data_IF_600168883291
#
_entry.id   IF_600168883291
#
_cell.length_a   1.000
_cell.length_b   1.000
_cell.length_c   1.000
_cell.angle_alpha   90.00
_cell.angle_beta   90.00
_cell.angle_gamma   90.00
#
_symmetry.space_group_name_H-M   'P 1'
#
loop_
_entity.id
_entity.type
_entity.pdbx_description
1 polymer ?
#
# COMPACT_ATOMS: atom_id res chain seq x y z
N UNK A 1 5.38 -12.80 -0.32
CA UNK A 1 3.84 -12.60 0.35
C UNK A 1 2.71 -12.63 -0.24
N UNK A 2 2.16 -11.26 -0.88
CA UNK A 2 0.88 -11.14 -1.77
C UNK A 2 0.88 -12.51 -2.62
N UNK A 3 1.69 -12.74 -3.15
CA UNK A 3 1.70 -13.82 -4.29
C UNK A 3 1.57 -15.55 -3.94
N UNK A 4 1.99 -15.52 -2.62
CA UNK A 4 1.28 -16.43 -2.03
C UNK A 4 0.13 -16.54 -0.51
N UNK A 5 -0.68 -15.65 -0.77
CA UNK A 5 -1.57 -15.52 0.07
C UNK A 5 -3.00 -16.25 -0.68
N UNK A 6 -3.76 -17.00 0.32
CA UNK A 6 -4.70 -17.46 -0.31
C UNK A 6 -5.97 -17.44 0.50
N UNK A 7 -6.04 -15.83 0.87
CA UNK A 7 -7.67 -15.81 1.58
C UNK A 7 -7.84 -14.59 0.33
N UNK A 8 -9.29 -14.14 1.07
CA UNK A 8 -9.98 -13.29 -0.02
C UNK A 8 -9.57 -12.19 -0.13
N UNK A 9 -9.37 -11.92 1.24
CA UNK A 9 -8.72 -10.53 1.45
C UNK A 9 -7.27 -10.66 1.77
N UNK A 10 -5.91 -9.72 1.49
CA UNK A 10 -4.91 -9.68 1.58
C UNK A 10 -4.50 -8.42 2.54
N UNK A 11 -3.70 -8.08 3.57
CA UNK A 11 -3.23 -7.19 4.54
C UNK A 11 -1.84 -6.95 4.40
N UNK A 12 -1.55 -6.25 4.39
CA UNK A 12 -0.05 -5.98 4.23
C UNK A 12 0.01 -4.69 5.76
N UNK A 13 1.15 -5.06 6.57
CA UNK A 13 1.57 -4.27 7.35
C UNK A 13 2.73 -4.26 7.79
N UNK A 14 3.01 -3.60 8.21
CA UNK A 14 5.05 -3.04 8.39
C UNK A 14 4.71 -4.05 9.82
N UNK A 15 6.07 -4.99 10.02
CA UNK A 15 5.98 -5.43 11.02
C UNK A 15 6.82 -4.77 12.36
N UNK A 16 6.84 -3.25 12.98
CA UNK A 16 7.58 -2.75 13.33
C UNK A 16 6.52 -2.48 14.66
N UNK A 17 5.63 -3.03 14.79
CA UNK A 17 4.49 -2.49 15.84
C UNK A 17 3.95 -1.28 16.03
N UNK A 18 4.24 -0.43 15.07
CA UNK A 18 3.16 1.44 14.92
C UNK A 18 2.09 0.92 14.42
N UNK A 19 1.55 -0.18 14.07
CA UNK A 19 0.13 -0.45 13.28
C UNK A 19 -0.35 -1.38 14.66
N UNK A 20 -1.66 -0.82 15.41
CA UNK A 20 -2.67 -1.50 16.58
C UNK A 20 -2.97 -3.00 15.29
N UNK A 21 -2.94 -3.83 16.01
CA UNK A 21 -3.27 -4.93 15.26
C UNK A 21 -5.00 -4.96 15.30
N UNK A 22 -5.84 -4.18 16.53
CA UNK A 22 -7.08 -4.33 16.24
C UNK A 22 -7.41 -3.27 14.65
N UNK A 23 -6.98 -2.69 14.14
CA UNK A 23 -7.37 -2.40 12.49
C UNK A 23 -7.51 -3.43 12.07
N UNK A 24 -7.01 -4.20 11.39
CA UNK A 24 -7.01 -5.31 10.84
C UNK A 24 -8.57 -5.77 10.36
N UNK A 25 -9.58 -5.66 11.53
CA UNK A 25 -10.67 -5.89 11.16
C UNK A 25 -11.34 -5.03 10.54
N UNK A 26 -11.62 -3.52 10.91
CA UNK A 26 -12.10 -2.63 10.20
C UNK A 26 -11.14 -2.35 9.37
N UNK A 27 -10.23 -2.62 8.22
CA UNK A 27 -9.53 -3.31 7.12
C UNK A 27 -9.86 -4.08 6.02
N UNK A 28 -10.28 -5.22 7.05
CA UNK A 28 -10.74 -6.04 5.53
C UNK A 28 -12.25 -6.37 6.05
N UNK A 29 -13.16 -5.58 6.78
CA UNK A 29 -14.33 -5.81 6.59
C UNK A 29 -15.49 -5.02 5.67
N UNK A 30 -14.91 -4.18 4.60
CA UNK A 30 -15.19 -3.82 3.50
C UNK A 30 -14.82 -4.13 2.62
N UNK A 31 -13.87 -5.04 2.33
CA UNK A 31 -13.13 -5.65 1.39
C UNK A 31 -14.30 -7.23 0.89
N UNK A 32 -14.96 -7.75 2.49
CA UNK A 32 -15.42 -9.09 2.26
C UNK A 32 -17.32 -8.30 2.26
N UNK A 33 -17.38 -7.43 3.05
CA UNK A 33 -18.85 -7.54 3.10
C UNK A 33 -19.50 -6.12 2.27
N UNK A 34 -18.45 -5.34 1.86
CA UNK A 34 -18.54 -4.28 1.35
C UNK A 34 -18.58 -4.23 -0.72
N UNK A 35 -17.99 -2.98 -1.07
CA UNK A 35 -17.85 -3.03 -2.45
C UNK A 35 -16.69 -2.95 -2.75
N UNK A 36 -15.60 -2.67 -1.51
CA UNK A 36 -14.07 -2.03 -1.61
C UNK A 36 -13.46 -3.43 -2.39
N UNK A 37 -12.99 -3.10 -3.22
CA UNK A 37 -11.44 -3.75 -3.65
C UNK A 37 -10.11 -2.81 -2.91
N UNK A 38 -9.79 -2.39 -2.49
CA UNK A 38 -8.39 -1.78 -1.98
C UNK A 38 -9.02 -0.55 0.10
N UNK A 39 -8.75 -1.50 0.57
CA UNK A 39 -8.46 -0.20 1.59
C UNK A 39 -7.35 0.17 2.18
N UNK A 40 -7.24 1.09 2.87
CA UNK A 40 -5.54 1.91 3.26
C UNK A 40 -6.04 2.61 4.54
N UNK A 41 -4.76 1.69 5.37
CA UNK A 41 -4.96 2.81 6.67
C UNK A 41 -4.65 3.74 6.45
N UNK A 42 -5.41 4.75 6.90
CA UNK A 42 -4.77 6.45 6.78
C UNK A 42 -4.51 7.12 8.09
N UNK A 43 -3.66 7.50 8.55
CA UNK A 43 -3.28 8.87 9.53
C UNK A 43 -3.90 9.97 9.34
N UNK A 44 -4.35 10.30 8.04
CA UNK A 44 -4.53 11.54 7.68
C UNK A 44 -6.20 11.93 7.14
N UNK A 45 -6.66 10.67 7.33
CA UNK A 45 -8.23 10.46 7.66
C UNK A 45 -8.55 11.03 8.56
N UNK A 46 -9.66 11.46 8.88
CA UNK A 46 -10.93 11.83 9.53
C UNK A 46 -10.86 10.81 11.08
N UNK A 47 -10.46 11.34 12.21
CA UNK A 47 -10.16 10.13 13.15
C UNK A 47 -8.81 9.20 13.45
N UNK A 48 -8.04 9.61 12.08
CA UNK A 48 -6.78 9.31 12.48
C UNK A 48 -5.42 10.02 12.92
N UNK A 49 -4.39 9.75 13.11
CA UNK A 49 -3.19 10.55 14.00
C UNK A 49 -1.75 9.77 13.42
N UNK A 50 -1.12 10.87 13.40
CA UNK A 50 0.34 10.65 13.35
C UNK A 50 1.20 11.15 13.65
N UNK A 51 0.97 11.06 15.25
CA UNK A 51 1.31 11.17 16.34
C UNK A 51 2.33 10.13 16.35
N UNK A 52 2.71 9.10 15.74
CA UNK A 52 3.85 8.04 16.37
C UNK A 52 5.40 8.29 15.24
N UNK A 53 4.82 9.48 15.00
CA UNK A 53 5.66 10.10 14.29
C UNK A 53 6.62 11.01 14.84
N UNK A 54 8.32 10.47 15.30
CA UNK A 54 8.38 11.09 16.57
C UNK A 54 9.49 12.55 16.22
N UNK A 55 9.84 13.00 15.14
CA UNK A 55 10.33 14.35 14.62
C UNK A 55 9.41 14.93 13.71
N UNK A 56 9.20 16.39 13.78
CA UNK A 56 8.30 17.05 12.99
C UNK A 56 8.91 16.96 11.48
N UNK A 57 10.29 17.45 11.30
CA UNK A 57 10.88 16.98 10.16
C UNK A 57 10.50 15.81 9.23
N UNK A 58 9.97 14.70 10.13
CA UNK A 58 9.50 13.07 9.20
C UNK A 58 7.85 13.22 8.71
N UNK A 59 7.18 14.13 9.83
CA UNK A 59 6.11 14.77 9.37
C UNK A 59 5.80 15.23 7.99
N UNK A 60 6.65 16.39 8.18
CA UNK A 60 6.57 17.33 6.19
C UNK A 60 7.41 16.42 5.63
N UNK A 61 8.05 15.73 5.58
CA UNK A 61 8.66 14.88 4.54
C UNK A 61 7.82 13.84 4.56
N UNK A 62 6.75 13.28 5.23
CA UNK A 62 5.61 12.24 4.83
C UNK A 62 4.36 13.42 4.20
N UNK A 63 4.41 14.68 4.75
CA UNK A 63 3.25 15.26 3.58
C UNK A 63 3.85 15.62 2.26
N UNK A 64 5.05 16.04 2.43
CA UNK A 64 5.99 16.07 0.76
C UNK A 64 5.65 15.14 0.27
N UNK A 65 6.16 13.78 0.49
CA UNK A 65 5.85 12.98 -0.36
C UNK A 65 4.44 12.57 -0.82
N UNK A 66 3.64 12.57 -0.05
CA UNK A 66 2.59 12.44 -0.47
C UNK A 66 1.94 13.41 -1.45
N UNK A 67 2.32 14.50 -1.48
CA UNK A 67 2.33 15.34 -2.33
C UNK A 67 2.43 15.38 -3.64
N UNK A 68 3.58 14.64 -3.47
CA UNK A 68 4.19 14.33 -4.85
C UNK A 68 3.77 13.01 -5.77
N UNK A 69 3.51 12.27 -5.11
CA UNK A 69 2.91 10.94 -5.42
C UNK A 69 1.45 11.29 -5.73
N UNK A 70 0.65 11.93 -5.48
CA UNK A 70 -0.94 12.55 -5.83
C UNK A 70 -0.47 13.75 -7.17
N UNK A 71 0.94 14.19 -7.31
CA UNK A 71 1.08 14.95 -8.21
C UNK A 71 1.30 14.57 -9.30
N UNK A 72 1.94 13.28 -9.50
CA UNK A 72 2.64 12.55 -10.13
C UNK A 72 1.35 10.59 -10.90
N UNK A 73 1.08 11.16 -9.81
CA UNK A 73 -0.40 9.74 -10.31
C UNK A 73 -1.87 10.00 -9.25
N UNK A 74 -2.57 10.04 -10.78
CA UNK A 74 -4.23 10.62 -10.31
C UNK A 74 -4.72 9.67 -9.49
N UNK A 75 -4.62 8.55 -10.04
CA UNK A 75 -5.09 7.56 -9.18
C UNK A 75 -4.68 7.32 -7.58
N UNK A 76 -3.78 7.88 -7.23
CA UNK A 76 -3.41 8.14 -5.39
C UNK A 76 -3.87 9.23 -4.76
N UNK A 77 -4.86 9.70 -5.69
CA UNK A 77 -5.52 10.98 -4.71
C UNK A 77 -7.02 10.79 -4.63
N UNK A 78 -7.42 9.34 -4.54
CA UNK A 78 -8.38 8.95 -4.08
C UNK A 78 -8.11 8.13 -2.58
N UNK A 79 -6.72 8.21 -2.13
CA UNK A 79 -6.57 8.00 -0.78
C UNK A 79 -6.07 9.26 -0.33
N UNK A 80 -6.27 9.46 1.09
CA UNK A 80 -5.77 10.20 1.97
C UNK A 80 -4.02 10.15 2.30
N UNK A 81 -3.57 8.57 2.67
CA UNK A 81 -2.36 8.18 2.69
C UNK A 81 -1.79 7.42 2.47
N UNK A 82 -1.49 7.40 0.59
CA UNK A 82 -1.10 6.90 -0.54
C UNK A 82 0.17 6.01 -0.32
N UNK A 83 0.63 6.87 0.69
CA UNK A 83 2.36 6.03 1.26
C UNK A 83 2.29 5.50 2.21
N UNK A 84 1.09 4.89 2.94
CA UNK A 84 1.84 4.90 3.96
C UNK A 84 1.73 2.78 3.71
N UNK A 85 2.08 2.31 4.98
CA UNK A 85 2.81 0.95 5.17
C UNK A 85 1.54 -0.07 5.50
N UNK A 86 0.33 0.67 5.57
CA UNK A 86 -1.12 -0.42 5.87
C UNK A 86 -1.95 -0.07 4.85
N UNK A 87 -2.10 -1.37 4.07
CA UNK A 87 -3.32 -1.37 3.23
C UNK A 87 -4.06 -3.26 3.57
N UNK A 88 -5.35 -3.16 2.46
CA UNK A 88 -5.68 -4.07 2.08
C UNK A 88 -6.39 -4.58 0.86
N UNK A 89 -6.37 -5.65 0.19
CA UNK A 89 -6.79 -6.16 -1.18
C UNK A 89 -7.38 -6.93 -1.01
N UNK A 90 -8.74 -7.04 -1.94
CA UNK A 90 -8.79 -7.99 -2.83
C UNK A 90 -7.88 -8.59 -3.81
N UNK A 91 -7.42 -9.89 -3.86
CA UNK A 91 -6.51 -10.54 -4.74
C UNK A 91 -6.50 -9.98 -6.49
N UNK A 92 -7.86 -10.17 -6.77
CA UNK A 92 -8.34 -9.75 -8.02
C UNK A 92 -7.55 -8.20 -8.17
N UNK A 93 -7.41 -7.36 -7.66
CA UNK A 93 -6.99 -6.03 -7.79
C UNK A 93 -5.52 -5.99 -8.32
N UNK A 94 -4.65 -7.07 -8.31
CA UNK A 94 -3.72 -7.80 -8.95
C UNK A 94 -3.34 -8.69 -9.80
N UNK A 95 -4.91 -8.81 -10.53
CA UNK A 95 -4.46 -9.65 -11.69
C UNK A 95 -4.32 -8.63 -12.95
N UNK A 96 -3.18 -9.72 -14.04
CA UNK A 96 -2.86 -8.31 -14.24
C UNK A 96 -1.85 -7.16 -14.64
N UNK A 97 -1.50 -7.50 -12.98
CA UNK A 97 -0.79 -6.21 -12.45
C UNK A 97 0.62 -6.39 -12.17
N UNK A 98 1.71 -6.08 -13.37
CA UNK A 98 3.21 -6.20 -13.02
C UNK A 98 3.71 -6.21 -12.30
N UNK A 99 3.62 -6.17 -11.01
CA UNK A 99 4.32 -5.45 -9.82
C UNK A 99 5.70 -5.75 -10.00
N UNK A 100 6.45 -4.46 -9.71
CA UNK A 100 8.20 -4.36 -9.39
C UNK A 100 8.37 -3.50 -8.15
N UNK A 101 7.57 -4.08 -7.27
CA UNK A 101 8.11 -2.77 -5.57
C UNK A 101 9.22 -2.97 -5.61
N UNK A 102 9.84 -2.00 -5.72
CA UNK A 102 11.23 -1.48 -4.79
C UNK A 102 10.92 -0.44 -3.91
N UNK A 103 11.34 -0.97 -2.08
CA UNK A 103 11.16 -0.19 -1.07
C UNK A 103 9.79 -0.24 -0.41
N UNK A 104 9.42 0.78 0.51
CA UNK A 104 8.09 0.87 0.95
C UNK A 104 7.09 1.08 0.11
N UNK A 105 6.89 1.58 -0.96
CA UNK A 105 5.46 2.17 -1.80
C UNK A 105 5.41 0.95 -2.93
N UNK A 106 4.86 -0.05 -1.91
CA UNK A 106 3.94 -1.09 -2.75
C UNK A 106 2.78 -0.16 -3.17
N UNK A 107 2.18 -0.40 -2.14
CA UNK A 107 1.04 0.52 -2.26
C UNK A 107 0.55 1.95 -3.25
N UNK A 108 1.50 2.44 -3.44
CA UNK A 108 1.43 3.43 -4.39
C UNK A 108 1.46 2.69 -6.01
N UNK A 109 2.39 1.53 -6.21
CA UNK A 109 2.76 0.84 -7.25
C UNK A 109 1.19 0.30 -7.73
N UNK A 110 0.59 -0.49 -6.64
CA UNK A 110 -0.55 -1.51 -6.69
C UNK A 110 -1.97 -0.35 -6.81
N UNK A 111 -2.01 0.96 -6.23
CA UNK A 111 -3.01 1.80 -7.13
C UNK A 111 -2.74 2.68 -8.64
N UNK A 112 -1.40 2.04 -8.64
CA UNK A 112 -1.39 2.69 -10.19
C UNK A 112 -1.16 2.09 -11.05
N UNK A 113 -1.13 0.72 -10.60
CA UNK A 113 -1.00 -0.74 -11.65
C UNK A 113 -2.33 -1.63 -11.97
N UNK A 114 -2.85 -1.46 -10.25
CA UNK A 114 -4.00 -2.69 -9.91
C UNK A 114 -5.24 -2.38 -10.23
N UNK A 115 -5.90 -3.23 -10.67
CA UNK A 115 -7.54 -3.50 -11.51
C UNK A 115 -8.43 -3.03 -10.19
N UNK A 116 -8.98 -1.52 -9.50
CA UNK A 116 -9.61 -1.65 -8.41
C UNK A 116 -10.72 -0.04 -8.94
N UNK A 117 -11.82 0.02 -8.35
CA UNK A 117 -12.62 1.46 -8.66
C UNK A 117 -13.06 1.52 -6.90
N UNK A 118 -13.38 0.79 -5.89
CA UNK A 118 -13.70 1.55 -5.06
C UNK A 118 -12.33 0.99 -4.26
N UNK A 119 -12.13 2.26 -3.64
CA UNK A 119 -11.24 2.72 -1.93
C UNK A 119 -12.12 3.00 -1.07
N UNK A 120 -11.83 2.44 0.12
CA UNK A 120 -11.80 3.04 1.21
C UNK A 120 -10.31 3.31 2.50
N UNK A 121 -10.43 4.68 2.34
CA UNK A 121 -9.58 4.91 3.88
C UNK A 121 -10.33 4.56 5.39
N UNK A 122 -9.31 3.86 6.42
CA UNK A 122 -9.67 3.42 7.09
C UNK A 122 -8.39 3.98 8.20
N UNK A 123 -9.50 5.27 9.15
CA UNK A 123 -8.53 6.27 10.25
C UNK A 123 -7.58 5.05 11.21
N UNK A 124 -6.73 5.26 11.33
CA UNK A 124 -5.64 4.79 12.59
C UNK A 124 -5.05 5.19 12.93
N UNK A 125 -4.70 4.90 14.76
CA UNK A 125 -3.90 5.80 15.21
C UNK A 125 -2.37 5.40 14.97
N UNK A 126 -1.14 6.22 14.61
CA UNK A 126 -0.16 5.57 14.24
C UNK A 126 0.56 5.59 15.63
N UNK A 127 1.64 4.13 16.20
CA UNK A 127 1.71 4.03 17.44
C UNK A 127 3.13 4.66 17.41
N UNK A 128 3.99 5.10 18.51
CA UNK A 128 5.40 5.55 18.61
C UNK A 128 6.15 3.96 18.45
N UNK A 129 7.13 4.07 17.43
CA UNK A 129 8.19 2.70 17.32
C UNK A 129 8.27 2.16 19.06
N UNK A 130 8.18 0.82 18.77
CA UNK A 130 8.50 0.25 20.33
C UNK A 130 10.05 -0.08 20.75
N UNK A 131 10.58 -0.66 19.12
CA UNK A 131 11.94 -1.37 18.86
C UNK A 131 12.26 -0.74 17.63
N UNK A 132 13.59 -0.94 17.71
CA UNK A 132 14.51 -0.30 16.37
C UNK A 132 14.78 1.17 16.23
N UNK A 133 16.01 1.23 15.10
CA UNK A 133 16.60 2.21 14.48
C UNK A 133 16.17 2.91 12.98
N UNK A 134 15.42 4.18 13.07
CA UNK A 134 15.01 4.60 11.88
C UNK A 134 16.13 4.29 11.12
N UNK A 135 15.79 3.94 9.69
CA UNK A 135 16.55 3.61 8.36
C UNK A 135 16.55 4.60 7.69
N UNK A 136 15.38 5.73 8.12
CA UNK A 136 15.27 6.96 6.92
C UNK A 136 16.45 7.43 6.52
N UNK A 137 17.04 7.06 5.39
CA UNK A 137 18.27 8.09 4.69
C UNK A 137 17.91 8.68 3.35
N UNK A 138 18.85 9.76 3.29
CA UNK A 138 18.80 10.30 1.87
C UNK A 138 18.97 9.81 1.17
N UNK A 139 19.46 8.38 1.15
CA UNK A 139 19.53 7.19 0.25
C UNK A 139 17.92 6.84 -0.10
N UNK A 140 17.30 6.49 0.55
CA UNK A 140 16.29 5.88 0.85
C UNK A 140 15.08 6.52 0.18
N UNK A 141 15.50 8.20 0.21
CA UNK A 141 14.69 9.34 -0.49
C UNK A 141 14.98 9.36 -2.27
N UNK A 142 16.16 9.25 -2.18
CA UNK A 142 16.65 9.32 -3.44
C UNK A 142 15.79 7.69 -4.29
N UNK A 143 16.23 6.61 -3.79
CA UNK A 143 15.78 5.16 -4.50
C UNK A 143 13.89 5.32 -4.56
N UNK A 144 13.28 5.97 -3.75
CA UNK A 144 11.68 6.42 -4.02
C UNK A 144 11.80 7.51 -4.93
N UNK A 145 12.44 8.37 -5.21
CA UNK A 145 12.33 9.14 -6.52
C UNK A 145 12.68 8.57 -7.73
N UNK A 146 13.60 7.67 -7.84
CA UNK A 146 13.86 7.03 -9.04
C UNK A 146 12.75 5.88 -8.92
N UNK A 147 12.46 5.08 -8.05
CA UNK A 147 11.43 4.39 -8.02
C UNK A 147 9.94 5.23 -9.00
N UNK A 148 9.39 5.73 -8.10
CA UNK A 148 8.34 7.08 -8.78
C UNK A 148 8.49 7.12 -10.40
N UNK A 149 9.45 8.02 -10.78
CA UNK A 149 10.18 8.49 -12.11
C UNK A 149 9.77 7.47 -12.74
N UNK A 150 11.17 5.81 -12.40
CA UNK A 150 10.62 4.64 -12.98
C UNK A 150 9.00 4.18 -13.67
N UNK A 151 8.37 4.51 -12.19
CA UNK A 151 6.68 4.01 -12.76
C UNK A 151 6.08 4.65 -13.11
N UNK A 152 5.99 6.53 -13.03
CA UNK A 152 5.40 6.93 -13.81
C UNK A 152 5.80 7.17 -15.63
N UNK A 153 7.44 6.89 -16.16
CA UNK A 153 7.88 6.63 -17.29
C UNK A 153 7.02 5.17 -17.82
N UNK A 154 7.10 3.82 -16.92
CA UNK A 154 6.59 2.64 -17.62
C UNK A 154 5.20 2.73 -17.48
N UNK A 155 4.12 3.40 -17.11
CA UNK A 155 2.86 3.62 -17.24
C UNK A 155 2.24 4.97 -17.84
N UNK A 156 2.93 5.93 -18.09
CA UNK A 156 2.47 7.14 -18.93
C UNK A 156 3.17 7.13 -20.38
N UNK A 157 4.34 6.34 -20.72
CA UNK A 157 5.24 6.83 -21.96
C UNK A 157 5.49 5.24 -22.19
N UNK A 158 4.46 4.17 -21.99
CA UNK A 158 4.59 2.87 -22.44
C UNK A 158 6.17 2.29 -22.56
N UNK A 159 7.15 3.02 -22.35
CA UNK A 159 8.67 2.49 -22.59
C UNK A 159 9.41 2.61 -21.19
N UNK A 160 10.18 0.96 -20.69
CA UNK A 160 10.45 0.46 -19.84
C UNK A 160 10.77 -1.08 -19.83
N UNK A 161 11.44 -1.80 -19.18
CA UNK A 161 11.05 -3.29 -18.71
C UNK A 161 9.74 -3.26 -17.85
N UNK A 162 8.74 -4.11 -18.94
CA UNK A 162 7.78 -4.50 -17.97
C UNK A 162 7.95 -5.40 -16.98
N UNK A 163 7.88 -5.17 -15.93
CA UNK A 163 8.23 -6.24 -14.68
C UNK A 163 7.47 -7.65 -15.18
N UNK A 164 8.58 -8.49 -14.64
CA UNK A 164 7.73 -10.06 -15.29
C UNK A 164 6.88 -10.07 -14.49
N UNK A 165 5.92 -10.64 -15.06
CA UNK A 165 4.46 -10.73 -14.41
C UNK A 165 4.64 -11.68 -13.78
N UNK A 166 3.57 -11.26 -11.84
CA UNK A 166 4.03 -12.57 -11.43
C UNK A 166 3.01 -13.28 -11.93
N UNK A 167 3.80 -14.83 -12.48
CA UNK A 167 3.38 -15.98 -12.38
C UNK A 167 2.59 -16.03 -11.08
N UNK A 168 1.89 -15.76 -10.97
CA UNK A 168 1.49 -16.98 -9.65
C UNK A 168 0.85 -18.59 -10.62
N UNK A 169 2.17 -19.20 -9.96
CA UNK A 169 2.43 -20.87 -9.95
C UNK A 169 1.87 -21.03 -8.96
N UNK A 170 0.15 -21.51 -8.36
CA UNK A 170 -0.22 -22.69 -7.43
C UNK A 170 -1.33 -21.52 -6.67
N UNK A 171 -2.48 -20.58 -7.21
CA UNK A 171 -3.24 -20.46 -6.96
C UNK A 171 -3.87 -21.46 -7.08
N UNK A 172 -4.17 -22.59 -6.84
CA UNK A 172 -5.43 -23.52 -7.11
C UNK A 172 -6.21 -23.27 -5.30
N UNK A 173 -7.29 -22.93 -5.99
CA UNK A 173 -8.11 -22.41 -4.90
C UNK A 173 -9.02 -24.05 -4.36
N UNK A 174 -7.77 -24.63 -2.79
CA UNK A 174 -8.59 -25.62 -1.87
C UNK A 174 -9.84 -24.96 -1.98
N UNK A 175 -10.91 -25.27 -2.65
CA UNK A 175 -12.20 -25.72 -2.53
C UNK A 175 -12.72 -26.42 -1.29
N UNK A 176 -12.81 -25.82 -0.24
CA UNK A 176 -12.54 -26.48 1.02
C UNK A 176 -14.32 -26.27 1.10
N UNK A 177 -15.12 -26.48 0.55
CA UNK A 177 -16.35 -27.59 0.76
C UNK A 177 -16.43 -28.48 -0.09
N UNK A 178 -16.14 -29.67 0.88
CA UNK A 178 -16.66 -31.02 0.89
C UNK A 178 -16.98 -31.41 2.17
N UNK A 179 -18.14 -32.13 2.52
CA UNK A 179 -18.91 -32.08 3.49
C UNK A 179 -18.48 -33.24 5.21
#
# INVERSE_FOLDING_TARGET
>A
GMARAAGRAVIVMDGDLQHPPEVAEPMVAPLLDGPAQVTVGSRYAAGGSAEGLEYRWRHWASVGSRWLVQAMFRETRRSSDPGGGLFAIRPEVLDGAALAPEGYKMLVEILVRGKWEVLVDVPYRFETRQDGQTKSTLVEGWNMIKHLVGLWWSTRVGWGPQPPTPRVEGLEFLDRNEP
#
